data_IF_418564097053
#
_entry.id   IF_418564097053
#
_cell.length_a   1.000
_cell.length_b   1.000
_cell.length_c   1.000
_cell.angle_alpha   90.00
_cell.angle_beta   90.00
_cell.angle_gamma   90.00
#
_symmetry.space_group_name_H-M   'P 1'
#
loop_
_entity.id
_entity.type
_entity.pdbx_description
1 polymer ?
#
# COMPACT_ATOMS: atom_id res chain seq x y z
N UNK A 1 -54.73 23.89 56.37
CA UNK A 1 -54.45 22.62 56.33
C UNK A 1 -54.08 23.17 54.42
N UNK A 2 -53.10 21.90 54.08
CA UNK A 2 -52.78 21.61 52.72
C UNK A 2 -53.78 21.02 52.03
N UNK A 3 -53.83 21.33 50.87
CA UNK A 3 -53.04 21.08 49.59
C UNK A 3 -53.77 21.63 48.30
N UNK A 4 -53.03 21.80 47.17
CA UNK A 4 -53.11 21.94 45.89
C UNK A 4 -52.93 20.47 45.27
N UNK A 5 -54.36 20.43 44.59
CA UNK A 5 -54.05 18.98 43.25
C UNK A 5 -53.13 19.61 41.95
N UNK A 6 -52.45 18.50 41.68
CA UNK A 6 -51.35 18.37 41.05
C UNK A 6 -51.83 18.95 39.41
N UNK A 7 -50.84 19.82 38.95
CA UNK A 7 -51.02 19.40 37.23
C UNK A 7 -50.79 18.65 36.70
N UNK A 8 -50.87 17.66 35.84
CA UNK A 8 -50.70 16.48 35.12
C UNK A 8 -50.06 17.22 33.75
N UNK A 9 -48.49 16.77 34.02
CA UNK A 9 -47.08 17.50 32.20
C UNK A 9 -47.28 15.63 31.99
N UNK A 10 -47.51 15.75 30.59
CA UNK A 10 -46.66 14.29 30.12
C UNK A 10 -45.17 14.30 29.87
N UNK A 11 -44.80 13.20 30.47
CA UNK A 11 -43.86 12.52 30.37
C UNK A 11 -42.90 12.97 28.69
N UNK A 12 -41.54 13.17 28.70
CA UNK A 12 -41.17 12.58 27.00
C UNK A 12 -40.10 11.12 27.24
N UNK A 13 -41.20 10.87 26.46
CA UNK A 13 -40.85 9.20 25.90
C UNK A 13 -39.63 9.21 25.61
N UNK A 14 -38.59 8.63 26.56
CA UNK A 14 -37.40 8.78 25.86
C UNK A 14 -36.92 7.15 24.58
N UNK A 15 -36.72 8.63 23.48
CA UNK A 15 -36.37 7.60 22.05
C UNK A 15 -35.47 6.73 22.84
N UNK A 16 -35.41 5.70 22.15
CA UNK A 16 -34.38 4.25 22.30
C UNK A 16 -33.32 4.86 21.19
N UNK A 17 -32.45 5.22 21.52
CA UNK A 17 -31.05 5.16 20.37
C UNK A 17 -31.24 3.87 19.67
N UNK A 18 -31.26 3.64 18.82
CA UNK A 18 -30.93 2.23 18.01
C UNK A 18 -29.47 2.59 17.86
N UNK A 19 -28.68 1.74 18.51
CA UNK A 19 -27.44 1.79 17.91
C UNK A 19 -27.59 1.26 16.45
N UNK A 20 -26.73 2.81 16.03
CA UNK A 20 -25.94 2.53 14.61
C UNK A 20 -25.16 1.98 13.83
N UNK A 21 -25.24 0.55 13.51
CA UNK A 21 -24.82 -0.59 13.34
C UNK A 21 -23.35 0.38 12.22
N UNK A 22 -22.12 0.73 13.07
CA UNK A 22 -21.49 1.10 12.41
C UNK A 22 -20.37 -0.37 12.16
N UNK A 23 -20.67 -0.72 10.91
CA UNK A 23 -19.71 -2.28 10.65
C UNK A 23 -19.62 -2.06 8.86
N UNK A 24 -18.93 -0.95 8.55
CA UNK A 24 -18.58 -0.48 7.53
C UNK A 24 -17.35 -1.57 7.94
N UNK A 25 -17.64 -3.40 7.40
CA UNK A 25 -16.82 -3.88 6.73
C UNK A 25 -15.83 -3.92 5.77
N UNK A 26 -14.58 -3.87 6.31
CA UNK A 26 -13.37 -3.47 5.96
C UNK A 26 -12.88 -4.82 5.11
N UNK A 27 -13.50 -5.01 4.45
CA UNK A 27 -13.03 -6.13 2.49
C UNK A 27 -12.09 -5.90 2.97
N UNK A 28 -10.84 -6.52 3.23
CA UNK A 28 -9.18 -6.61 3.34
C UNK A 28 -8.94 -6.12 1.58
N UNK A 29 -8.72 -4.68 1.57
CA UNK A 29 -8.71 -4.28 -0.04
C UNK A 29 -7.30 -5.03 -0.35
N UNK A 30 -6.69 -5.66 -0.91
CA UNK A 30 -5.80 -5.90 -1.46
C UNK A 30 -4.29 -4.86 -1.50
N UNK A 31 -3.69 -4.18 -1.26
CA UNK A 31 -3.09 -3.59 -0.90
C UNK A 31 -2.40 -3.52 -2.57
N UNK A 32 -1.99 -3.81 -3.09
CA UNK A 32 -1.45 -4.99 -4.64
C UNK A 32 -2.06 -5.92 -4.89
N UNK A 33 -2.52 -5.19 -6.02
CA UNK A 33 -2.96 -6.85 -7.03
C UNK A 33 -3.05 -6.95 -8.37
N UNK A 34 -2.62 -7.74 -9.59
CA UNK A 34 -2.74 -7.78 -10.70
C UNK A 34 -3.99 -7.26 -11.73
N UNK A 35 -4.18 -6.65 -12.20
CA UNK A 35 -5.33 -6.34 -13.09
C UNK A 35 -5.02 -6.74 -14.82
N UNK A 36 -5.91 -7.09 -15.34
CA UNK A 36 -6.39 -7.05 -16.73
C UNK A 36 -5.43 -8.80 -17.06
N UNK A 37 -5.45 -8.66 -18.41
CA UNK A 37 -4.63 -10.06 -19.26
C UNK A 37 -3.31 -9.31 -19.39
N UNK A 38 -2.47 -10.90 -19.52
CA UNK A 38 -1.06 -9.98 -19.85
C UNK A 38 -0.82 -9.64 -21.16
N UNK A 39 -0.49 -8.21 -21.22
CA UNK A 39 -0.28 -7.76 -22.80
C UNK A 39 1.29 -8.15 -23.32
N UNK A 40 1.10 -8.55 -24.68
CA UNK A 40 2.07 -9.08 -25.40
C UNK A 40 2.48 -7.56 -26.22
N UNK A 41 3.89 -8.07 -26.63
CA UNK A 41 5.12 -6.73 -26.77
C UNK A 41 5.19 -7.07 -27.72
N UNK A 42 4.63 -5.99 -29.14
CA UNK A 42 5.20 -6.34 -30.76
C UNK A 42 6.92 -6.23 -30.41
N UNK A 43 7.49 -7.07 -31.54
CA UNK A 43 8.87 -7.09 -31.13
C UNK A 43 9.83 -7.69 -30.13
N UNK A 44 8.84 -8.21 -28.98
CA UNK A 44 9.50 -8.42 -27.82
C UNK A 44 8.78 -9.67 -27.61
N UNK A 45 9.51 -10.69 -28.13
CA UNK A 45 8.42 -12.10 -27.75
C UNK A 45 8.86 -13.13 -26.28
N UNK A 46 9.65 -12.51 -25.61
CA UNK A 46 10.22 -12.92 -23.91
C UNK A 46 9.50 -12.49 -23.00
N UNK A 47 9.40 -11.08 -23.34
CA UNK A 47 8.46 -10.34 -22.45
C UNK A 47 6.91 -9.88 -22.56
N UNK A 48 6.32 -9.60 -21.46
CA UNK A 48 4.71 -9.37 -21.34
C UNK A 48 4.60 -7.96 -20.50
N UNK A 49 3.72 -7.29 -20.96
CA UNK A 49 3.42 -6.19 -19.81
C UNK A 49 2.25 -6.68 -18.70
N UNK A 50 2.96 -6.64 -17.51
CA UNK A 50 1.55 -7.09 -16.51
C UNK A 50 1.21 -5.42 -16.00
N UNK A 51 -0.04 -5.35 -15.82
CA UNK A 51 -1.10 -4.43 -15.03
C UNK A 51 -1.23 -4.55 -13.49
N UNK A 52 -0.90 -3.52 -13.31
CA UNK A 52 -1.11 -3.34 -11.58
C UNK A 52 -2.37 -2.34 -10.76
N UNK A 53 -3.19 -2.57 -10.13
CA UNK A 53 -3.71 -1.81 -9.30
C UNK A 53 -2.93 -1.90 -7.61
N UNK A 54 -3.33 -0.55 -7.79
CA UNK A 54 -1.99 -0.40 -6.02
C UNK A 54 -3.00 0.72 -5.18
N UNK A 55 -3.52 0.16 -3.99
CA UNK A 55 -4.28 1.05 -3.16
C UNK A 55 -3.16 1.92 -2.51
N UNK A 56 -3.67 3.18 -3.05
CA UNK A 56 -3.23 4.03 -1.99
C UNK A 56 -4.15 4.97 -0.68
N UNK A 57 -4.76 4.80 -0.60
CA UNK A 57 -5.62 4.86 0.05
C UNK A 57 -6.80 6.53 -0.47
N UNK A 58 -6.59 6.25 -1.81
CA UNK A 58 -7.42 7.20 -2.52
C UNK A 58 -8.66 6.61 -2.87
N UNK A 59 -9.77 7.37 -3.41
CA UNK A 59 -10.64 6.57 -4.31
C UNK A 59 -11.16 5.82 -5.31
N UNK A 60 -10.02 6.46 -6.40
CA UNK A 60 -9.22 5.05 -7.20
C UNK A 60 -8.01 4.80 -7.00
N UNK A 61 -8.07 3.60 -7.17
CA UNK A 61 -6.40 2.50 -7.13
C UNK A 61 -6.12 3.65 -7.78
N UNK A 62 -4.13 3.46 -7.93
CA UNK A 62 -3.30 4.06 -8.95
C UNK A 62 -3.06 2.48 -9.85
N UNK A 63 -2.52 2.89 -10.91
CA UNK A 63 -2.42 2.02 -11.85
C UNK A 63 -1.17 2.04 -12.52
N UNK A 64 -0.69 0.83 -12.60
CA UNK A 64 1.11 0.95 -13.16
C UNK A 64 0.78 -0.98 -14.03
N UNK A 65 2.03 -0.19 -14.88
CA UNK A 65 2.57 -1.65 -15.80
C UNK A 65 3.94 -1.53 -15.58
N UNK A 66 4.23 -3.26 -15.14
CA UNK A 66 5.40 -3.16 -15.57
C UNK A 66 5.68 -4.63 -16.50
N UNK A 67 6.75 -4.81 -16.66
CA UNK A 67 7.32 -5.66 -17.74
C UNK A 67 8.27 -7.01 -17.10
N UNK A 68 7.30 -8.20 -17.51
CA UNK A 68 8.44 -9.10 -17.19
C UNK A 68 8.87 -10.11 -18.14
N UNK A 69 9.22 -10.72 -17.95
CA UNK A 69 9.72 -12.03 -18.46
C UNK A 69 8.23 -12.65 -18.84
N UNK A 70 8.51 -13.57 -19.82
CA UNK A 70 6.65 -14.55 -19.97
C UNK A 70 7.11 -15.90 -19.15
N UNK A 71 7.83 -16.01 -19.10
CA UNK A 71 8.71 -17.45 -17.92
C UNK A 71 8.31 -16.80 -16.58
N UNK A 72 7.79 -15.32 -16.08
CA UNK A 72 7.83 -15.20 -14.82
C UNK A 72 6.44 -15.12 -14.51
N UNK A 73 6.50 -15.40 -13.08
CA UNK A 73 4.86 -15.08 -12.52
C UNK A 73 5.20 -13.82 -11.39
N UNK A 74 3.51 -12.91 -11.58
CA UNK A 74 4.00 -11.95 -10.59
C UNK A 74 3.15 -11.99 -9.77
N UNK A 75 4.03 -12.30 -8.20
CA UNK A 75 3.51 -12.31 -7.13
C UNK A 75 3.40 -11.35 -6.17
N UNK A 76 1.78 -10.46 -5.77
CA UNK A 76 1.72 -9.45 -5.37
C UNK A 76 1.48 -9.80 -3.99
N UNK A 77 1.87 -8.99 -3.20
CA UNK A 77 1.66 -9.56 -1.54
C UNK A 77 1.43 -8.42 -0.90
N UNK A 78 0.92 -8.49 0.37
CA UNK A 78 0.85 -7.24 1.43
C UNK A 78 1.31 -7.84 2.52
N UNK A 79 2.37 -7.48 3.07
CA UNK A 79 3.08 -8.03 4.32
C UNK A 79 3.54 -6.66 5.50
N UNK A 80 2.57 -7.15 6.87
CA UNK A 80 2.42 -6.79 7.67
C UNK A 80 3.92 -6.96 8.31
N UNK A 81 4.56 -4.85 8.94
CA UNK A 81 5.97 -4.93 9.33
C UNK A 81 6.07 -5.75 11.03
N UNK A 82 7.05 -6.13 11.65
CA UNK A 82 8.47 -6.24 10.88
C UNK A 82 7.98 -7.78 9.52
N UNK A 83 8.73 -7.57 8.87
CA UNK A 83 8.80 -8.28 7.55
C UNK A 83 9.16 -9.72 7.49
N UNK A 84 10.37 -9.78 8.30
CA UNK A 84 11.00 -11.16 8.55
C UNK A 84 11.44 -11.64 7.04
N UNK A 85 12.13 -10.82 6.15
CA UNK A 85 12.82 -11.12 4.55
C UNK A 85 14.20 -10.64 5.02
N UNK A 86 14.78 -10.75 4.46
CA UNK A 86 16.24 -10.72 3.66
C UNK A 86 16.19 -10.48 2.44
N UNK A 87 16.39 -8.96 1.98
CA UNK A 87 16.76 -8.42 0.08
C UNK A 87 18.45 -8.22 0.32
N UNK A 88 18.67 -8.44 -1.00
CA UNK A 88 20.44 -8.31 -1.21
C UNK A 88 20.08 -7.45 -2.76
N UNK A 89 21.03 -6.65 -3.22
CA UNK A 89 20.83 -6.15 -4.11
C UNK A 89 22.20 -7.15 -5.06
N UNK A 90 21.53 -7.68 -6.45
CA UNK A 90 22.63 -8.47 -7.18
C UNK A 90 22.25 -7.31 -8.52
N UNK A 91 23.90 -7.54 -9.26
CA UNK A 91 24.23 -6.67 -9.96
C UNK A 91 24.73 -7.66 -11.40
N UNK A 92 24.08 -7.52 -12.62
CA UNK A 92 24.17 -8.32 -13.41
C UNK A 92 24.49 -7.25 -14.91
N UNK A 93 25.62 -7.00 -15.08
CA UNK A 93 25.86 -6.20 -15.95
C UNK A 93 26.02 -4.77 -15.67
N UNK A 94 25.02 -4.06 -16.34
CA UNK A 94 24.29 -2.68 -16.29
C UNK A 94 22.65 -2.84 -15.32
N UNK A 95 22.61 -3.88 -15.19
CA UNK A 95 21.51 -3.83 -14.61
C UNK A 95 21.20 -4.48 -13.24
N UNK A 96 20.75 -3.54 -12.31
CA UNK A 96 20.60 -3.57 -10.60
C UNK A 96 19.47 -4.49 -10.24
N UNK A 97 19.22 -5.44 -9.68
CA UNK A 97 17.98 -5.94 -9.27
C UNK A 97 17.75 -5.84 -7.72
N UNK A 98 16.90 -6.28 -6.31
CA UNK A 98 16.88 -6.20 -5.58
C UNK A 98 16.32 -7.85 -5.27
N UNK A 99 17.00 -8.81 -4.95
CA UNK A 99 16.67 -10.35 -4.80
C UNK A 99 16.26 -10.69 -3.42
N UNK A 100 15.05 -11.30 -3.26
CA UNK A 100 14.73 -12.05 -1.84
C UNK A 100 15.57 -13.00 -1.52
N UNK A 101 16.72 -13.02 -0.83
CA UNK A 101 18.06 -13.96 -0.56
C UNK A 101 17.33 -15.07 0.75
N UNK A 102 16.63 -14.60 1.94
CA UNK A 102 16.42 -15.41 3.00
C UNK A 102 14.72 -14.87 3.08
N UNK A 103 13.84 -15.95 3.73
CA UNK A 103 12.93 -15.52 4.05
C UNK A 103 12.71 -16.27 5.70
N UNK A 104 12.20 -15.59 6.83
CA UNK A 104 12.35 -16.44 8.04
C UNK A 104 11.15 -17.34 8.04
N UNK A 105 10.83 -18.60 8.56
CA UNK A 105 10.01 -19.31 8.67
C UNK A 105 8.96 -18.60 9.61
N UNK A 106 7.63 -18.75 9.35
CA UNK A 106 6.78 -18.31 9.91
C UNK A 106 6.33 -17.03 10.16
N UNK A 107 7.31 -16.41 9.60
CA UNK A 107 7.55 -14.66 9.16
C UNK A 107 6.45 -14.11 8.50
N UNK A 108 5.72 -12.74 8.70
CA UNK A 108 5.04 -12.13 8.25
C UNK A 108 5.28 -12.17 6.63
N UNK A 109 6.48 -12.07 6.20
CA UNK A 109 6.74 -12.36 4.59
C UNK A 109 6.71 -13.58 4.13
N UNK A 110 6.60 -14.74 4.93
CA UNK A 110 6.59 -16.28 4.52
C UNK A 110 5.00 -16.28 4.67
N UNK A 111 4.37 -15.80 5.27
CA UNK A 111 2.76 -16.02 5.48
C UNK A 111 2.47 -14.77 4.22
N UNK A 112 3.04 -13.93 3.63
CA UNK A 112 2.41 -13.48 2.57
C UNK A 112 2.69 -14.06 1.55
N UNK A 113 3.77 -15.20 1.19
CA UNK A 113 3.86 -15.93 0.30
C UNK A 113 5.07 -15.11 -0.76
N UNK A 114 5.79 -14.35 0.23
CA UNK A 114 7.37 -14.23 -0.57
C UNK A 114 7.90 -15.35 -0.48
N UNK A 115 8.84 -15.68 -1.26
CA UNK A 115 10.10 -16.80 -1.76
C UNK A 115 11.70 -16.73 -1.69
N UNK A 116 12.41 -17.26 -1.50
CA UNK A 116 14.01 -17.20 -1.98
C UNK A 116 13.93 -17.06 -3.53
N UNK A 117 14.89 -16.30 -4.33
CA UNK A 117 14.94 -16.05 -5.37
C UNK A 117 14.23 -15.37 -6.07
N UNK A 118 13.04 -14.69 -4.97
CA UNK A 118 12.16 -13.85 -6.02
C UNK A 118 12.51 -12.15 -5.97
N UNK A 119 12.37 -11.88 -7.11
CA UNK A 119 12.58 -9.96 -7.63
C UNK A 119 11.91 -9.12 -7.47
N UNK A 120 12.30 -8.37 -6.06
CA UNK A 120 11.31 -7.13 -6.04
C UNK A 120 11.67 -6.23 -6.64
N UNK A 121 10.48 -6.28 -7.46
CA UNK A 121 10.13 -5.05 -8.74
C UNK A 121 9.17 -3.95 -8.53
N UNK A 122 8.21 -3.73 -7.53
CA UNK A 122 7.57 -2.52 -6.61
C UNK A 122 7.48 -2.70 -4.87
N UNK A 123 7.56 -1.75 -4.35
CA UNK A 123 7.42 -1.93 -3.28
C UNK A 123 6.27 -0.24 -2.93
N UNK A 124 5.68 -0.41 -2.42
CA UNK A 124 4.50 0.89 -1.86
C UNK A 124 5.85 1.68 -0.84
N UNK A 125 5.23 2.74 -0.82
CA UNK A 125 5.93 3.78 0.31
C UNK A 125 5.22 4.85 0.84
N UNK A 126 5.58 5.78 2.30
CA UNK A 126 5.19 7.15 2.46
C UNK A 126 5.95 8.42 1.81
N UNK A 127 5.40 9.12 0.95
CA UNK A 127 6.33 10.05 0.68
C UNK A 127 5.56 11.36 0.90
N UNK A 128 6.51 12.15 1.05
CA UNK A 128 5.59 14.04 1.64
C UNK A 128 5.77 14.69 0.43
N UNK A 129 4.41 15.33 0.22
CA UNK A 129 4.45 16.05 -1.14
C UNK A 129 3.78 17.15 -0.86
N UNK A 130 4.64 18.27 -1.12
CA UNK A 130 4.33 19.47 -1.03
C UNK A 130 3.24 20.29 -2.11
N UNK A 131 2.31 21.01 -1.74
CA UNK A 131 1.26 21.50 -2.89
C UNK A 131 2.01 22.52 -3.46
N UNK A 132 1.15 22.67 -4.65
CA UNK A 132 1.65 23.32 -5.59
C UNK A 132 1.74 24.82 -5.49
N UNK A 133 2.59 25.15 -5.48
CA UNK A 133 3.09 27.09 -4.81
C UNK A 133 2.48 27.66 -5.89
N UNK A 134 1.25 28.23 -5.45
CA UNK A 134 0.87 29.84 -5.91
C UNK A 134 1.88 30.79 -5.75
N UNK A 135 1.79 31.76 -6.50
CA UNK A 135 2.70 32.60 -6.85
C UNK A 135 2.61 33.79 -6.01
N UNK A 136 0.82 33.87 -5.44
CA UNK A 136 0.19 34.70 -4.92
C UNK A 136 0.28 33.89 -2.64
N UNK A 137 0.63 32.87 -2.71
CA UNK A 137 0.86 32.68 -1.57
C UNK A 137 1.93 32.05 -1.13
N UNK A 138 3.05 33.69 -1.23
CA UNK A 138 3.79 33.42 -0.19
C UNK A 138 3.75 33.85 1.60
N UNK A 139 2.84 34.13 1.68
CA UNK A 139 2.57 34.78 2.66
C UNK A 139 2.64 33.20 4.17
N UNK A 140 2.01 31.65 3.56
CA UNK A 140 1.67 31.10 4.11
C UNK A 140 2.46 29.49 3.38
N UNK A 141 3.45 29.15 3.66
CA UNK A 141 4.43 28.02 2.91
C UNK A 141 3.17 26.72 3.13
N UNK A 142 2.92 26.20 1.78
CA UNK A 142 2.06 25.43 1.58
C UNK A 142 2.43 24.37 2.66
N UNK A 143 1.24 23.69 3.21
CA UNK A 143 1.68 22.29 4.21
C UNK A 143 2.26 21.42 3.40
N UNK A 144 2.93 20.57 3.81
CA UNK A 144 3.85 19.35 3.18
C UNK A 144 3.04 18.54 3.79
N UNK A 145 2.54 17.12 2.67
CA UNK A 145 1.67 16.20 3.22
C UNK A 145 2.55 15.07 3.07
N UNK A 146 1.60 13.71 4.27
CA UNK A 146 2.60 12.39 3.28
C UNK A 146 1.26 11.58 3.18
N UNK A 147 1.54 11.22 2.18
CA UNK A 147 0.46 10.52 1.16
C UNK A 147 1.61 8.53 0.97
N UNK A 148 0.38 7.90 0.76
CA UNK A 148 1.27 6.79 0.03
C UNK A 148 1.33 6.65 -1.21
N UNK A 149 2.43 6.17 -1.72
CA UNK A 149 2.92 5.96 -2.84
C UNK A 149 3.44 4.60 -3.11
N UNK A 150 3.92 4.54 -4.38
CA UNK A 150 4.62 3.21 -5.25
C UNK A 150 5.87 3.43 -5.01
N UNK A 151 6.81 2.88 -5.02
CA UNK A 151 8.05 3.03 -5.82
C UNK A 151 8.75 1.88 -6.55
N UNK A 152 9.17 1.83 -7.90
CA UNK A 152 9.41 0.73 -9.19
C UNK A 152 11.13 0.38 -8.07
N UNK A 153 11.26 -0.55 -8.31
CA UNK A 153 12.63 -0.90 -7.69
C UNK A 153 13.98 -1.41 -8.70
N UNK A 154 13.30 -1.48 -9.55
CA UNK A 154 14.00 -1.69 -10.70
C UNK A 154 15.15 -0.91 -11.20
N UNK A 155 16.56 -1.46 -11.49
CA UNK A 155 17.50 -0.21 -11.34
C UNK A 155 17.81 0.81 -10.66
N UNK A 156 17.26 0.32 -9.27
CA UNK A 156 17.52 1.46 -8.01
C UNK A 156 18.27 0.51 -7.68
N UNK A 157 19.07 2.02 -6.96
CA UNK A 157 20.36 1.16 -5.67
C UNK A 157 19.19 0.79 -4.65
N UNK A 158 20.05 0.04 -3.91
CA UNK A 158 19.63 -1.03 -2.66
C UNK A 158 19.01 0.18 -1.63
N UNK A 159 20.15 0.88 -1.32
CA UNK A 159 19.35 1.83 -0.03
C UNK A 159 18.18 2.50 -0.68
N UNK A 160 17.92 3.20 -2.05
CA UNK A 160 16.65 3.96 -1.89
C UNK A 160 15.08 2.94 -1.92
N UNK A 161 15.40 1.41 -2.31
CA UNK A 161 14.68 0.56 -2.17
C UNK A 161 14.82 0.64 -0.66
N UNK A 162 15.36 0.24 0.53
CA UNK A 162 15.16 0.24 1.74
C UNK A 162 14.10 1.38 2.21
N UNK A 163 14.66 2.67 1.70
CA UNK A 163 14.22 3.94 2.54
C UNK A 163 12.68 3.84 2.17
N UNK A 164 12.29 3.11 0.76
CA UNK A 164 10.89 3.44 0.81
C UNK A 164 10.48 2.13 1.47
N UNK A 165 10.74 1.02 1.85
CA UNK A 165 10.07 0.16 2.56
C UNK A 165 10.55 0.61 3.98
N UNK A 166 10.81 1.37 4.64
CA UNK A 166 11.26 1.79 5.79
C UNK A 166 10.06 2.86 6.11
N UNK A 167 9.87 3.92 4.73
CA UNK A 167 9.18 4.88 4.61
C UNK A 167 7.82 4.51 6.10
N UNK A 168 7.49 3.41 5.45
CA UNK A 168 6.04 3.21 6.58
C UNK A 168 5.89 3.06 7.79
N UNK A 169 6.97 3.16 8.51
CA UNK A 169 7.45 3.76 9.86
C UNK A 169 6.48 5.36 10.40
N UNK A 170 6.52 5.60 8.89
CA UNK A 170 5.90 7.46 9.77
C UNK A 170 4.43 7.08 9.13
N UNK A 171 3.48 7.59 9.75
CA UNK A 171 1.92 7.84 9.72
C UNK A 171 1.98 8.75 8.55
N UNK A 172 0.77 8.41 7.53
CA UNK A 172 0.26 8.99 6.82
C UNK A 172 -1.03 10.22 7.33
N UNK A 173 -1.40 11.56 6.13
CA UNK A 173 -2.29 12.59 7.18
C UNK A 173 -3.38 11.92 5.74
N UNK A 174 -4.48 12.07 6.30
CA UNK A 174 -5.81 11.58 5.83
C UNK A 174 -6.78 12.61 6.27
N UNK A 175 -7.91 12.81 5.13
CA UNK A 175 -8.64 13.90 5.88
C UNK A 175 -9.50 13.27 7.41
N UNK A 176 -9.66 12.40 8.04
CA UNK A 176 -9.56 11.96 9.01
C UNK A 176 -8.83 12.08 9.83
N UNK A 177 -7.25 12.62 9.77
CA UNK A 177 -6.18 12.29 10.87
C UNK A 177 -5.32 11.50 10.09
N UNK A 178 -4.34 11.69 11.24
CA UNK A 178 -2.92 10.45 10.82
C UNK A 178 -3.81 9.33 11.30
N UNK A 179 -2.52 7.77 10.24
CA UNK A 179 -3.14 6.98 10.31
C UNK A 179 -1.70 6.36 9.98
N UNK A 180 -1.84 5.29 10.45
CA UNK A 180 -0.24 3.99 10.82
C UNK A 180 -0.57 3.28 9.30
N UNK A 181 0.40 2.78 8.48
CA UNK A 181 0.91 1.99 7.52
C UNK A 181 1.63 1.08 8.48
N UNK A 182 0.33 -0.08 8.70
CA UNK A 182 1.34 -1.33 9.08
C UNK A 182 1.19 -2.16 7.99
N UNK A 183 0.90 -2.40 6.88
CA UNK A 183 1.39 -3.12 5.59
C UNK A 183 2.12 -2.68 4.49
N UNK A 184 3.25 -3.26 3.88
CA UNK A 184 3.63 -3.06 3.14
C UNK A 184 3.50 -3.66 1.70
N UNK A 185 2.98 -2.69 0.39
CA UNK A 185 2.25 -3.75 -0.53
C UNK A 185 4.00 -4.35 -1.57
N UNK A 186 3.76 -5.77 -2.00
CA UNK A 186 5.15 -5.32 -3.09
C UNK A 186 4.28 -6.43 -4.49
N UNK A 187 5.21 -5.96 -5.29
CA UNK A 187 5.16 -6.87 -6.88
C UNK A 187 6.61 -7.68 -6.58
N UNK A 188 6.60 -8.85 -6.47
CA UNK A 188 7.91 -9.76 -6.61
C UNK A 188 7.50 -10.62 -8.10
N UNK A 189 8.52 -10.61 -8.83
CA UNK A 189 8.96 -11.23 -9.60
C UNK A 189 9.74 -12.81 -9.51
N UNK A 190 8.71 -13.97 -9.80
CA UNK A 190 9.02 -15.09 -9.45
C UNK A 190 9.42 -16.28 -11.03
N UNK A 191 10.76 -16.75 -11.17
CA UNK A 191 11.10 -17.06 -12.00
C UNK A 191 10.16 -18.39 -12.31
N UNK A 192 9.28 -19.26 -13.11
CA UNK A 192 8.81 -20.53 -13.14
C UNK A 192 9.62 -21.92 -12.95
N UNK A 193 9.53 -22.63 -11.60
CA UNK A 193 10.77 -23.16 -11.25
C UNK A 193 10.28 -24.29 -12.89
N UNK A 194 10.82 -24.49 -13.81
CA UNK A 194 10.61 -25.94 -14.61
C UNK A 194 10.73 -27.54 -13.35
#
# INVERSE_FOLDING_TARGET
MRARARDARPHPRLARARPRASSRAVTARALVKQTGADETIPNVPDKVNKSFAIDLGGDTPAVTTLRFPLTADAVCIACERPLGMFLEQRTEGSRTSIVVDEVEEGSNAHAAGARVGDVLRLTTAVFEVSAPVDVTTWLNPPAKRKVRAYYTCDNKSFDAVMDAIASHSVPIDTPSGKEEVKEVGMILERVATA
#
